data_IF_319893314048
#
_entry.id   IF_319893314048
#
_cell.length_a   1.000
_cell.length_b   1.000
_cell.length_c   1.000
_cell.angle_alpha   90.00
_cell.angle_beta   90.00
_cell.angle_gamma   90.00
#
_symmetry.space_group_name_H-M   'P 1'
#
loop_
_entity.id
_entity.type
_entity.pdbx_description
1 polymer ?
#
# COMPACT_ATOMS: atom_id res chain seq x y z
N UNK A 1 21.70 5.29 5.05
CA UNK A 1 19.98 5.96 5.12
C UNK A 1 19.43 4.70 5.13
N UNK A 2 18.56 4.58 6.00
CA UNK A 2 17.83 3.50 6.10
C UNK A 2 16.40 3.73 5.94
N UNK A 3 16.26 3.01 4.95
CA UNK A 3 14.82 2.81 4.79
C UNK A 3 13.78 1.27 5.19
N UNK A 4 14.67 0.72 6.13
CA UNK A 4 14.46 -0.26 7.07
C UNK A 4 12.49 -0.19 7.11
N UNK A 5 11.76 -0.84 7.45
CA UNK A 5 10.63 -0.96 7.87
C UNK A 5 10.35 -2.23 8.84
N UNK A 6 9.49 -2.19 9.46
CA UNK A 6 9.31 -3.44 10.37
C UNK A 6 8.06 -4.11 9.79
N UNK A 7 7.72 -5.14 9.51
CA UNK A 7 6.94 -6.21 9.36
C UNK A 7 6.19 -6.30 10.79
N UNK A 8 5.08 -5.87 10.82
CA UNK A 8 4.39 -5.71 11.74
C UNK A 8 2.92 -7.30 11.97
N UNK A 9 2.26 -7.15 13.12
CA UNK A 9 1.16 -7.89 12.87
C UNK A 9 -0.16 -7.16 12.53
N UNK A 10 0.10 -6.09 12.10
CA UNK A 10 -1.16 -5.01 12.17
C UNK A 10 -1.63 -5.33 10.35
N UNK A 11 -3.06 -5.37 10.68
CA UNK A 11 -3.78 -5.69 9.50
C UNK A 11 -3.99 -3.90 8.98
N UNK A 12 -4.25 -3.27 8.12
CA UNK A 12 -4.60 -2.33 7.18
C UNK A 12 -5.97 -2.67 6.67
N UNK A 13 -7.03 -2.20 7.23
CA UNK A 13 -8.40 -2.01 6.62
C UNK A 13 -8.89 -0.28 6.02
N UNK A 14 -9.27 -1.03 4.26
CA UNK A 14 -9.42 0.97 4.08
C UNK A 14 -10.57 0.48 2.62
N UNK A 15 -11.26 1.35 2.34
CA UNK A 15 -12.52 0.64 1.73
C UNK A 15 -12.72 0.34 0.38
N UNK A 16 -11.03 -0.17 -0.10
CA UNK A 16 -12.02 -0.30 -1.04
C UNK A 16 -11.07 -0.19 -2.52
N UNK A 17 -11.49 1.35 -2.37
CA UNK A 17 -11.12 2.23 -3.09
C UNK A 17 -8.91 1.86 -3.40
N UNK A 18 -9.19 2.69 -4.54
CA UNK A 18 -8.12 2.42 -5.11
C UNK A 18 -6.97 3.68 -4.51
N UNK A 19 -7.65 4.86 -4.19
CA UNK A 19 -7.60 5.65 -3.48
C UNK A 19 -6.68 5.40 -2.06
N UNK A 20 -7.69 4.65 -1.45
CA UNK A 20 -7.76 4.41 -0.30
C UNK A 20 -6.44 3.12 -0.15
N UNK A 21 -6.60 2.41 -1.08
CA UNK A 21 -5.05 1.46 -1.56
C UNK A 21 -3.65 2.90 -1.28
N UNK A 22 -4.11 3.53 -1.85
CA UNK A 22 -2.29 4.46 -1.71
C UNK A 22 -2.13 4.92 -0.61
N UNK A 23 -3.36 5.32 0.04
CA UNK A 23 -3.45 5.96 1.62
C UNK A 23 -2.38 4.67 2.42
N UNK A 24 -3.09 3.57 2.15
CA UNK A 24 -2.38 2.47 2.92
C UNK A 24 -0.88 2.35 2.80
N UNK A 25 -0.49 2.95 1.10
CA UNK A 25 0.93 2.69 1.24
C UNK A 25 1.78 3.85 1.82
N UNK A 26 1.16 4.82 1.93
CA UNK A 26 1.56 6.46 2.67
C UNK A 26 1.77 5.71 4.17
N UNK A 27 0.90 5.46 4.27
CA UNK A 27 1.12 5.03 6.35
C UNK A 27 1.75 4.56 6.45
N UNK A 28 1.84 3.14 5.69
CA UNK A 28 3.18 2.24 5.52
C UNK A 28 4.31 2.74 5.76
N UNK A 29 4.70 4.11 5.00
CA UNK A 29 6.49 5.17 5.29
C UNK A 29 5.90 5.88 6.46
N UNK A 30 4.90 6.13 6.48
CA UNK A 30 4.69 7.32 7.54
C UNK A 30 4.88 6.23 8.92
N UNK A 31 4.62 5.83 8.98
CA UNK A 31 5.13 4.57 10.32
C UNK A 31 6.13 3.47 10.37
N UNK A 32 6.57 3.62 9.23
CA UNK A 32 8.24 2.65 8.62
C UNK A 32 7.89 0.95 9.15
N UNK A 33 7.19 0.91 8.84
CA UNK A 33 6.26 -0.73 8.62
C UNK A 33 5.88 -0.83 8.07
N UNK A 34 5.62 -2.30 7.42
CA UNK A 34 4.76 -3.20 6.74
C UNK A 34 3.81 -3.89 7.31
N UNK A 35 2.71 -3.78 6.71
CA UNK A 35 1.70 -4.46 7.70
C UNK A 35 1.36 -6.20 7.50
N UNK A 36 0.84 -6.59 8.09
CA UNK A 36 0.78 -8.20 7.88
C UNK A 36 -0.01 -8.53 6.72
N UNK A 37 -1.54 -7.57 6.51
CA UNK A 37 -2.73 -7.48 5.79
C UNK A 37 -2.42 -6.29 5.57
N UNK A 38 -3.47 -6.41 4.20
CA UNK A 38 -4.37 -5.62 3.69
C UNK A 38 -5.32 -5.75 3.06
N UNK A 39 -6.52 -5.34 3.71
CA UNK A 39 -7.81 -5.73 3.66
C UNK A 39 -9.04 -4.81 2.80
N UNK A 40 -9.72 -5.36 2.17
CA UNK A 40 -10.29 -4.11 1.86
C UNK A 40 -11.77 -4.68 2.42
N UNK A 41 -13.26 -3.95 2.61
CA UNK A 41 -13.91 -4.15 3.07
C UNK A 41 -14.42 -5.54 3.95
N UNK A 42 -14.67 -6.52 2.44
CA UNK A 42 -15.37 -7.89 2.78
C UNK A 42 -14.49 -8.89 2.82
N UNK A 43 -13.18 -8.02 3.56
CA UNK A 43 -12.07 -9.64 3.99
C UNK A 43 -11.54 -9.31 5.46
N UNK A 44 -11.69 -8.06 5.68
CA UNK A 44 -10.40 -7.40 7.37
C UNK A 44 -11.38 -8.02 8.19
N UNK A 45 -12.13 -9.03 8.47
CA UNK A 45 -12.57 -9.33 9.83
C UNK A 45 -12.00 -10.21 10.36
N UNK A 46 -10.94 -11.04 10.37
CA UNK A 46 -10.18 -12.28 10.83
C UNK A 46 -9.07 -11.58 11.42
N UNK A 47 -8.97 -10.55 12.05
CA UNK A 47 -7.52 -10.53 12.31
C UNK A 47 -7.76 -10.44 14.05
N UNK A 48 -6.38 -11.44 14.40
CA UNK A 48 -6.37 -11.74 15.77
C UNK A 48 -5.13 -10.34 16.40
N UNK A 49 -4.56 -10.10 15.52
CA UNK A 49 -3.44 -9.69 16.06
C UNK A 49 -3.58 -7.73 16.46
N UNK A 50 -4.34 -7.05 15.55
CA UNK A 50 -4.29 -5.34 15.36
C UNK A 50 -4.68 -4.73 14.17
N UNK A 51 -6.14 -4.25 14.60
CA UNK A 51 -6.44 -3.29 13.10
C UNK A 51 -6.14 -2.03 12.84
N UNK A 52 -5.30 -1.64 11.88
CA UNK A 52 -5.78 0.14 11.66
C UNK A 52 -7.19 0.02 10.97
N UNK A 53 -7.61 1.13 10.72
CA UNK A 53 -8.35 1.36 10.23
C UNK A 53 -7.97 2.73 9.40
N UNK A 54 -7.72 2.49 7.64
CA UNK A 54 -7.03 3.37 6.87
C UNK A 54 -7.91 4.24 5.75
N UNK A 55 -8.27 5.80 6.92
CA UNK A 55 -8.86 6.12 5.88
C UNK A 55 -8.57 7.31 4.59
N UNK A 56 -9.08 6.85 3.77
CA UNK A 56 -8.92 7.96 2.27
C UNK A 56 -8.90 9.50 2.52
N UNK A 57 -7.40 9.84 2.03
CA UNK A 57 -7.20 11.31 2.53
C UNK A 57 -6.67 11.50 0.84
N UNK A 58 -7.48 12.23 0.09
CA UNK A 58 -6.73 12.94 -1.03
C UNK A 58 -5.54 13.30 -1.15
N UNK A 59 -5.02 14.06 -0.02
CA UNK A 59 -3.33 14.31 -0.45
C UNK A 59 -2.73 13.25 -0.34
N UNK A 60 -2.67 12.36 0.72
CA UNK A 60 -1.75 11.34 0.87
C UNK A 60 -2.14 10.72 -0.57
N UNK A 61 -2.97 10.16 -0.92
CA UNK A 61 -2.73 9.38 -2.39
C UNK A 61 -2.37 10.23 -3.60
N UNK A 62 -2.44 11.05 -3.34
CA UNK A 62 -1.87 12.62 -4.70
C UNK A 62 -0.46 12.04 -4.42
N UNK A 63 0.17 12.25 -3.26
CA UNK A 63 1.58 12.07 -2.96
C UNK A 63 1.69 10.62 -3.21
N UNK A 64 1.41 9.47 -3.07
CA UNK A 64 1.85 8.51 -3.54
C UNK A 64 1.78 8.00 -5.17
N UNK A 65 0.45 8.90 -5.64
CA UNK A 65 -0.29 8.85 -6.94
C UNK A 65 1.39 9.83 -7.82
N UNK A 66 1.65 10.39 -7.26
CA UNK A 66 2.76 11.35 -8.30
C UNK A 66 4.36 10.55 -8.06
N UNK A 67 4.82 10.14 -7.11
CA UNK A 67 5.42 9.27 -6.86
C UNK A 67 5.54 7.82 -7.93
N UNK A 68 4.54 7.40 -8.48
CA UNK A 68 4.19 6.12 -9.05
C UNK A 68 4.02 6.94 -10.52
N UNK A 69 3.92 8.13 -10.76
CA UNK A 69 3.86 8.76 -12.11
C UNK A 69 5.47 9.04 -12.28
N UNK A 70 6.05 9.37 -11.33
CA UNK A 70 7.86 9.56 -11.71
C UNK A 70 8.37 8.57 -11.91
N UNK A 71 7.84 7.41 -11.56
CA UNK A 71 8.04 5.99 -11.87
C UNK A 71 8.36 4.90 -13.85
N UNK A 72 7.35 6.35 -14.54
CA UNK A 72 6.48 5.90 -15.45
C UNK A 72 5.37 5.28 -15.68
N UNK A 73 4.79 5.32 -17.19
CA UNK A 73 3.80 4.60 -17.30
C UNK A 73 3.45 2.97 -16.94
N UNK A 74 4.87 2.19 -17.00
CA UNK A 74 4.86 0.82 -17.20
C UNK A 74 4.47 0.36 -15.70
N UNK A 75 5.58 1.08 -14.80
CA UNK A 75 5.00 0.77 -13.33
C UNK A 75 2.99 1.20 -12.67
N UNK A 76 2.78 2.35 -13.42
CA UNK A 76 1.83 2.53 -13.30
C UNK A 76 0.47 1.99 -13.43
N UNK A 77 0.71 1.25 -14.16
CA UNK A 77 -0.05 0.25 -15.51
C UNK A 77 -0.13 -0.68 -14.59
N UNK A 78 1.14 -1.95 -14.14
CA UNK A 78 1.15 -2.66 -13.50
C UNK A 78 0.50 -2.40 -12.35
N UNK A 79 0.98 -1.50 -11.52
CA UNK A 79 0.07 -1.30 -10.19
C UNK A 79 -1.26 -1.17 -10.47
N UNK A 80 -2.19 -0.65 -11.17
CA UNK A 80 -3.49 -0.45 -11.56
C UNK A 80 -3.81 -2.00 -12.19
N UNK A 81 -3.13 -2.65 -13.08
CA UNK A 81 -3.90 -3.54 -13.11
C UNK A 81 -3.77 -4.59 -12.00
N UNK A 82 -2.61 -4.96 -11.54
CA UNK A 82 -2.83 -5.71 -10.10
C UNK A 82 -3.84 -5.51 -9.08
N UNK A 83 -4.32 -4.31 -9.19
CA UNK A 83 -5.07 -3.90 -8.39
C UNK A 83 -6.22 -4.29 -8.61
N UNK A 84 -6.36 -4.10 -9.63
CA UNK A 84 -7.52 -5.07 -10.61
C UNK A 84 -8.00 -6.35 -10.13
N UNK A 85 -6.78 -7.13 -9.98
CA UNK A 85 -7.03 -8.47 -9.72
C UNK A 85 -8.16 -9.08 -8.57
N UNK A 86 -8.40 -10.39 -8.82
CA UNK A 86 -9.39 -10.69 -7.68
C UNK A 86 -8.50 -11.93 -6.61
N UNK A 87 -7.22 -12.02 -6.81
CA UNK A 87 -6.44 -13.02 -5.99
C UNK A 87 -6.54 -12.65 -4.15
N UNK A 88 -6.70 -13.44 -3.91
CA UNK A 88 -6.49 -13.55 -2.43
C UNK A 88 -5.51 -12.88 -1.81
N UNK A 89 -5.19 -11.70 -0.88
CA UNK A 89 -3.66 -11.08 -0.75
C UNK A 89 -3.22 -10.32 -1.37
N UNK A 90 -3.65 -9.47 -2.49
CA UNK A 90 -2.96 -9.15 -3.77
C UNK A 90 -2.81 -7.69 -3.48
N UNK A 91 -3.78 -7.13 -2.03
CA UNK A 91 -3.38 -5.42 -1.91
C UNK A 91 -2.30 -5.68 -1.06
N UNK A 92 -1.68 -7.07 -0.06
CA UNK A 92 -0.59 -6.57 0.36
C UNK A 92 0.57 -6.86 -0.77
N UNK A 93 0.43 -7.38 -1.47
CA UNK A 93 1.55 -7.88 -2.86
C UNK A 93 1.97 -7.08 -3.07
N UNK A 94 0.76 -6.37 -3.58
CA UNK A 94 0.94 -5.15 -4.15
C UNK A 94 1.38 -4.00 -4.00
N UNK A 95 1.03 -3.99 -2.62
CA UNK A 95 1.65 -2.74 -1.62
C UNK A 95 3.10 -2.57 -1.07
N UNK A 96 3.46 -4.04 -1.35
CA UNK A 96 5.06 -4.17 -1.23
C UNK A 96 6.06 -3.72 -2.27
N UNK A 97 4.76 -4.25 -3.83
CA UNK A 97 5.66 -3.49 -4.92
C UNK A 97 6.07 -2.33 -4.99
N UNK A 98 4.39 -1.82 -4.48
CA UNK A 98 4.88 -0.44 -4.85
C UNK A 98 6.04 0.57 -3.82
N UNK A 99 6.16 -0.31 -2.57
CA UNK A 99 7.19 0.05 -2.08
C UNK A 99 8.37 -0.21 -2.79
N UNK A 100 9.00 -1.09 -3.09
CA UNK A 100 10.18 -1.72 -3.61
C UNK A 100 10.28 -0.72 -4.91
N UNK A 101 9.28 -0.27 -5.70
CA UNK A 101 9.69 0.31 -6.98
C UNK A 101 10.11 2.07 -6.70
N UNK A 102 9.07 2.30 -5.20
CA UNK A 102 9.67 3.76 -4.74
C UNK A 102 10.44 3.52 -4.10
N UNK A 103 10.94 2.96 -3.14
CA UNK A 103 12.34 2.91 -2.87
C UNK A 103 13.66 2.45 -3.28
N UNK A 104 13.47 1.85 -4.87
CA UNK A 104 14.67 1.17 -5.21
C UNK A 104 15.09 3.62 -6.05
N UNK A 105 13.76 3.85 -6.52
CA UNK A 105 13.83 5.15 -7.34
C UNK A 105 14.53 5.89 -6.48
N UNK A 106 14.45 5.82 -4.97
CA UNK A 106 14.99 6.87 -3.57
C UNK A 106 16.38 6.49 -3.90
N UNK A 107 17.02 5.35 -4.03
CA UNK A 107 18.23 5.15 -3.36
C UNK A 107 18.87 5.52 -4.87
N UNK A 108 19.17 6.51 -5.89
CA UNK A 108 19.74 6.76 -6.82
C UNK A 108 20.02 8.37 -6.19
#
# INVERSE_FOLDING_TARGET
>A
MSYEAHVTDTAYCYDGSFAGFLCCVFESYARKEIPAEVCPPEEGQLNFFGTRQIFTDEQHARRVAAGLDRLGREVKDRVTTGFLCTDPGKDLTLLRFVRLCLDRKSVV
#
